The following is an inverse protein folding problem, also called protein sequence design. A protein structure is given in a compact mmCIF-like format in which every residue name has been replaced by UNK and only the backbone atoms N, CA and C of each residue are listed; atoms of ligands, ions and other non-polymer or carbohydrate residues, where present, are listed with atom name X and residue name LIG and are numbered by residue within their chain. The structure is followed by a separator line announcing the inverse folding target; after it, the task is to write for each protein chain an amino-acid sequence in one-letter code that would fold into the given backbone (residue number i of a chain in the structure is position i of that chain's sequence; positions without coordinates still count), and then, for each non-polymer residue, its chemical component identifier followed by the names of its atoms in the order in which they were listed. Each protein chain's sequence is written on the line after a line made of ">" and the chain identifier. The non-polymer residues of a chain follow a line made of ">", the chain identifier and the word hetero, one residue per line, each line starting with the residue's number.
data_IF_329993913934
#
_entry.id   IF_329993913934
#
_cell.length_a   1.000
_cell.length_b   1.000
_cell.length_c   1.000
_cell.angle_alpha   90.00
_cell.angle_beta   90.00
_cell.angle_gamma   90.00
#
_symmetry.space_group_name_H-M   'P 1'
#
loop_
_entity.id
_entity.type
_entity.pdbx_description
1 polymer ?
#
# COMPACT_ATOMS: atom_id res chain seq x y z
N UNK A 1 -17.77 7.81 3.22
CA UNK A 1 -19.01 7.75 4.49
C UNK A 1 -19.66 5.97 3.86
N UNK A 2 -20.21 5.87 2.21
CA UNK A 2 -20.33 4.70 2.28
C UNK A 2 -19.87 3.22 1.87
N UNK A 3 -18.52 3.76 1.88
CA UNK A 3 -17.61 2.78 1.89
C UNK A 3 -17.36 2.26 3.04
N UNK A 4 -17.38 2.82 4.08
CA UNK A 4 -17.15 2.36 5.31
C UNK A 4 -18.04 1.54 5.85
N UNK A 5 -19.58 1.89 5.83
CA UNK A 5 -20.38 1.20 6.03
C UNK A 5 -20.82 0.25 5.36
N UNK A 6 -20.23 -0.47 3.94
CA UNK A 6 -20.48 -1.76 3.24
C UNK A 6 -19.79 -2.32 3.79
N UNK A 7 -18.25 -1.49 4.28
CA UNK A 7 -16.97 -2.36 5.27
C UNK A 7 -17.81 -2.63 6.57
N UNK A 8 -18.33 -2.66 6.98
CA UNK A 8 -19.05 -2.81 8.27
C UNK A 8 -20.05 -3.68 8.12
N UNK A 9 -21.13 -3.73 6.90
CA UNK A 9 -22.00 -4.85 6.95
C UNK A 9 -21.12 -6.02 6.54
N UNK A 10 -20.76 -5.77 5.91
CA UNK A 10 -19.74 -7.07 5.34
C UNK A 10 -18.97 -8.11 6.40
N UNK A 11 -18.37 -6.97 7.28
CA UNK A 11 -17.81 -8.18 8.44
C UNK A 11 -19.03 -8.17 9.88
N UNK A 12 -19.78 -7.37 9.91
CA UNK A 12 -21.22 -7.91 10.31
C UNK A 12 -21.75 -9.46 9.92
N UNK A 13 -21.79 -9.52 8.60
CA UNK A 13 -22.49 -10.85 8.08
C UNK A 13 -21.61 -12.31 7.89
N UNK A 14 -19.71 -11.74 8.00
CA UNK A 14 -19.15 -12.49 8.04
C UNK A 14 -18.63 -13.33 9.38
N UNK A 15 -19.40 -12.38 10.60
CA UNK A 15 -19.09 -12.78 11.76
C UNK A 15 -20.31 -13.64 12.35
N UNK A 16 -21.68 -13.01 11.46
CA UNK A 16 -22.89 -14.52 11.53
C UNK A 16 -22.78 -15.71 10.18
N UNK A 17 -22.03 -15.69 9.39
CA UNK A 17 -22.01 -16.54 8.10
C UNK A 17 -21.47 -18.02 8.78
N UNK A 18 -22.20 -19.29 8.35
CA UNK A 18 -21.91 -20.03 8.46
C UNK A 18 -20.48 -20.70 7.21
N UNK A 19 -20.08 -21.88 7.41
CA UNK A 19 -19.20 -22.10 6.82
C UNK A 19 -19.27 -21.93 4.90
N UNK A 20 -20.40 -22.79 4.64
CA UNK A 20 -20.40 -22.80 3.35
C UNK A 20 -20.97 -21.02 2.96
N UNK A 21 -21.65 -20.43 3.69
CA UNK A 21 -21.46 -18.97 2.77
C UNK A 21 -20.18 -18.48 2.94
N UNK A 22 -18.86 -18.67 3.80
CA UNK A 22 -18.03 -18.44 3.80
C UNK A 22 -17.22 -18.61 2.00
N UNK A 23 -17.11 -20.15 2.10
CA UNK A 23 -16.97 -20.91 1.02
C UNK A 23 -17.49 -20.43 0.35
N UNK A 24 -18.60 -20.24 -0.62
CA UNK A 24 -19.69 -19.60 -1.53
C UNK A 24 -18.75 -18.51 -1.74
N UNK A 25 -18.72 -17.51 -0.82
CA UNK A 25 -18.17 -15.71 -1.25
C UNK A 25 -16.79 -16.09 -1.57
N UNK A 26 -15.93 -17.01 -0.76
CA UNK A 26 -15.03 -17.09 -1.56
C UNK A 26 -14.94 -18.14 -2.92
N UNK A 27 -15.67 -18.56 -3.59
CA UNK A 27 -15.73 -19.50 -4.57
C UNK A 27 -16.12 -18.24 -5.67
N UNK A 28 -16.58 -17.33 -5.47
CA UNK A 28 -17.75 -16.37 -6.38
C UNK A 28 -15.97 -15.41 -6.65
N UNK A 29 -15.78 -14.76 -5.22
CA UNK A 29 -14.18 -13.70 -5.58
C UNK A 29 -13.23 -14.24 -6.23
N UNK A 30 -12.79 -15.91 -6.39
CA UNK A 30 -12.72 -16.54 -7.18
C UNK A 30 -12.12 -16.51 -8.49
N UNK A 31 -13.92 -16.45 -8.84
CA UNK A 31 -14.52 -17.17 -10.01
C UNK A 31 -14.54 -15.74 -10.92
N UNK A 32 -14.98 -14.22 -9.71
CA UNK A 32 -15.13 -13.09 -10.35
C UNK A 32 -13.77 -12.38 -10.45
N UNK A 33 -12.61 -13.10 -10.11
CA UNK A 33 -11.50 -12.48 -9.94
C UNK A 33 -10.57 -13.06 -11.16
N UNK A 34 -10.62 -14.35 -11.44
CA UNK A 34 -10.66 -14.93 -12.85
C UNK A 34 -10.82 -14.12 -14.25
N UNK A 35 -12.28 -13.68 -14.20
CA UNK A 35 -12.85 -13.61 -15.02
C UNK A 35 -12.38 -11.87 -15.09
N UNK A 36 -12.16 -10.94 -14.26
CA UNK A 36 -11.32 -9.87 -14.36
C UNK A 36 -10.10 -9.84 -14.89
N UNK A 37 -9.31 -10.79 -14.50
CA UNK A 37 -8.07 -10.94 -14.64
C UNK A 37 -8.03 -10.95 -16.71
N UNK A 38 -8.97 -11.91 -17.12
CA UNK A 38 -9.38 -11.92 -18.61
C UNK A 38 -9.79 -10.43 -19.73
N UNK A 39 -10.33 -9.72 -18.22
CA UNK A 39 -10.65 -8.62 -19.09
C UNK A 39 -9.70 -7.49 -19.20
N UNK A 40 -8.76 -7.72 -18.31
CA UNK A 40 -7.68 -6.24 -17.62
C UNK A 40 -6.86 -7.28 -18.91
N UNK A 41 -6.76 -8.81 -18.79
CA UNK A 41 -5.32 -8.96 -20.37
C UNK A 41 -5.90 -8.15 -21.52
N UNK A 42 -7.21 -8.11 -21.93
CA UNK A 42 -7.69 -8.23 -23.11
C UNK A 42 -7.89 -6.48 -23.44
N UNK A 43 -8.26 -5.47 -22.58
CA UNK A 43 -8.47 -4.21 -22.96
C UNK A 43 -7.07 -3.62 -22.91
N UNK A 44 -5.68 -4.20 -22.64
CA UNK A 44 -4.60 -3.65 -22.88
C UNK A 44 -3.98 -2.46 -21.67
N UNK A 45 -2.51 -1.74 -22.15
CA UNK A 45 -2.15 -1.33 -20.80
C UNK A 45 -2.73 0.01 -20.87
N UNK A 46 -3.08 0.69 -22.15
CA UNK A 46 -3.66 2.04 -21.60
C UNK A 46 -4.86 2.39 -20.77
N UNK A 47 -5.91 1.10 -21.10
CA UNK A 47 -6.99 1.20 -20.65
C UNK A 47 -7.03 0.75 -19.07
N UNK A 48 -6.29 -0.32 -19.13
CA UNK A 48 -5.42 -1.03 -17.81
C UNK A 48 -5.56 0.18 -16.77
N UNK A 49 -4.50 0.92 -17.22
CA UNK A 49 -4.10 2.47 -16.70
C UNK A 49 -5.28 3.24 -15.89
N UNK A 50 -6.11 3.32 -17.04
CA UNK A 50 -6.81 3.87 -16.60
C UNK A 50 -8.48 3.53 -15.53
N UNK A 51 -8.76 2.65 -15.34
CA UNK A 51 -9.30 1.17 -14.75
C UNK A 51 -8.51 1.65 -13.49
N UNK A 52 -6.92 1.61 -13.61
CA UNK A 52 -6.60 1.34 -12.28
C UNK A 52 -6.68 2.91 -11.68
N UNK A 53 -6.56 3.68 -12.52
CA UNK A 53 -6.74 5.80 -11.52
C UNK A 53 -7.88 6.05 -11.34
N UNK A 54 -8.97 5.04 -11.10
CA UNK A 54 -10.30 4.90 -10.44
C UNK A 54 -9.92 3.94 -8.94
N UNK A 55 -10.26 4.94 -8.32
CA UNK A 55 -10.21 4.57 -6.33
C UNK A 55 -10.70 3.47 -6.40
N UNK A 56 -12.38 2.98 -6.69
CA UNK A 56 -13.05 1.61 -6.62
C UNK A 56 -12.30 0.70 -6.97
N UNK A 57 -11.80 0.95 -9.18
CA UNK A 57 -11.88 -0.16 -9.35
C UNK A 57 -9.99 -0.65 -9.12
N UNK A 58 -9.51 0.30 -8.87
CA UNK A 58 -8.01 0.14 -8.55
C UNK A 58 -7.86 -0.55 -6.82
N UNK A 59 -8.74 -0.28 -6.42
CA UNK A 59 -8.63 -1.18 -5.06
C UNK A 59 -9.01 -2.67 -5.14
N UNK A 60 -10.02 -2.96 -6.13
CA UNK A 60 -10.36 -3.99 -6.76
C UNK A 60 -9.67 -5.11 -7.61
N UNK A 61 -8.56 -3.95 -8.53
CA UNK A 61 -7.58 -4.94 -9.01
C UNK A 61 -6.44 -5.24 -8.05
N UNK A 62 -6.27 -4.34 -6.73
CA UNK A 62 -5.09 -4.67 -5.87
C UNK A 62 -5.56 -5.53 -5.08
N UNK A 63 -6.41 -6.03 -4.61
CA UNK A 63 -7.36 -6.59 -4.39
C UNK A 63 -7.43 -8.97 -4.80
N UNK A 64 -7.11 -8.76 -6.32
CA UNK A 64 -6.82 -9.98 -7.18
C UNK A 64 -5.68 -9.70 -7.98
N UNK A 65 -4.79 -9.04 -6.95
CA UNK A 65 -3.23 -8.80 -7.76
C UNK A 65 -3.39 -8.39 -9.36
N UNK A 66 -4.10 -8.04 -9.64
CA UNK A 66 -4.05 -7.34 -11.07
C UNK A 66 -4.00 -6.01 -11.56
N UNK A 67 -3.26 -5.06 -10.15
CA UNK A 67 -3.53 -3.90 -11.00
C UNK A 67 -1.95 -3.36 -11.90
N UNK A 68 -1.76 -2.80 -12.92
CA UNK A 68 -0.60 -2.46 -13.63
C UNK A 68 0.63 -1.85 -13.20
N UNK A 69 0.51 -1.10 -11.96
CA UNK A 69 1.23 -0.81 -10.98
C UNK A 69 2.32 -1.76 -9.88
N UNK A 70 3.33 -1.64 -10.12
CA UNK A 70 3.62 -2.42 -8.83
C UNK A 70 3.46 -1.88 -7.60
N UNK A 71 3.42 -2.72 -6.47
CA UNK A 71 3.71 -2.40 -5.28
C UNK A 71 4.57 -1.10 -4.95
N UNK A 72 6.19 -1.41 -5.11
CA UNK A 72 6.68 -0.37 -5.15
C UNK A 72 6.80 0.70 -5.70
N UNK A 73 6.60 0.87 -6.78
CA UNK A 73 5.98 2.00 -7.84
C UNK A 73 4.95 2.94 -7.34
N UNK A 74 3.66 2.18 -6.66
CA UNK A 74 2.88 2.86 -6.41
C UNK A 74 3.05 3.50 -4.65
N UNK A 75 3.63 3.09 -3.74
CA UNK A 75 4.01 3.09 -2.57
C UNK A 75 4.83 4.72 -3.10
N UNK A 76 6.11 4.89 -3.56
CA UNK A 76 7.27 5.74 -4.61
C UNK A 76 6.08 6.52 -4.96
N UNK A 77 4.90 6.66 -6.06
CA UNK A 77 3.93 7.58 -6.10
C UNK A 77 2.70 7.94 -5.22
N UNK A 78 2.55 7.93 -3.93
CA UNK A 78 2.27 7.58 -2.39
C UNK A 78 2.91 8.60 -1.89
N UNK A 79 4.06 8.58 -1.70
CA UNK A 79 5.25 9.81 -0.67
C UNK A 79 6.12 10.20 -1.65
N UNK A 80 5.59 10.89 -2.96
CA UNK A 80 5.99 12.01 -3.74
C UNK A 80 5.40 13.69 -3.17
N UNK A 81 6.16 14.14 -2.95
CA UNK A 81 6.33 15.58 -2.13
C UNK A 81 5.51 15.52 -1.18
N UNK A 82 5.68 14.32 -0.30
CA UNK A 82 5.75 13.86 1.00
C UNK A 82 6.87 14.21 2.05
N UNK A 83 8.11 14.25 1.15
CA UNK A 83 9.49 14.51 1.79
C UNK A 83 9.91 13.25 2.50
N UNK A 84 9.33 12.08 2.08
CA UNK A 84 9.57 10.60 2.22
C UNK A 84 9.74 9.88 1.25
N UNK A 85 10.85 9.01 1.61
CA UNK A 85 11.87 8.31 0.45
C UNK A 85 11.49 6.66 0.77
N UNK A 86 11.16 5.74 -0.06
CA UNK A 86 10.98 4.25 0.41
C UNK A 86 12.67 3.90 -0.35
N UNK A 87 13.43 3.12 0.67
CA UNK A 87 14.62 2.57 0.77
C UNK A 87 14.66 1.19 0.31
N UNK A 88 13.53 0.37 0.95
CA UNK A 88 13.33 -1.09 0.44
C UNK A 88 11.72 -1.01 0.81
N UNK A 89 11.35 -2.49 -0.12
CA UNK A 89 10.41 -3.10 0.08
C UNK A 89 10.38 -4.56 -0.28
N UNK A 90 10.77 -5.13 0.92
CA UNK A 90 10.84 -6.38 1.56
C UNK A 90 10.23 -7.45 2.10
N UNK A 91 9.28 -8.53 2.29
CA UNK A 91 8.82 -9.25 2.94
C UNK A 91 7.97 -8.81 3.02
N UNK A 92 6.42 -8.24 2.89
CA UNK A 92 5.44 -7.29 2.98
C UNK A 92 6.08 -5.68 3.88
N UNK A 93 7.60 -5.39 4.24
CA UNK A 93 7.84 -4.30 5.24
C UNK A 93 8.51 -3.20 4.36
N UNK A 94 7.63 -2.24 4.14
CA UNK A 94 8.15 -0.86 3.73
C UNK A 94 9.27 -0.16 4.69
N UNK A 95 10.53 -0.11 4.18
CA UNK A 95 11.17 1.09 5.05
C UNK A 95 11.04 2.41 4.03
N UNK A 96 10.96 3.34 5.56
CA UNK A 96 10.92 4.54 4.53
C UNK A 96 11.71 5.64 5.51
N UNK A 97 12.35 6.35 4.57
CA UNK A 97 13.10 7.46 4.93
C UNK A 97 12.05 8.73 5.09
N UNK A 98 12.09 9.51 6.12
CA UNK A 98 11.78 10.90 6.26
C UNK A 98 12.39 11.99 6.41
N UNK A 99 13.08 12.72 5.02
CA UNK A 99 13.52 13.94 5.14
C UNK A 99 13.27 15.19 6.43
N UNK A 100 13.97 15.09 7.32
CA UNK A 100 14.19 16.30 7.88
C UNK A 100 13.87 17.36 7.70
N UNK A 101 13.18 17.99 7.37
CA UNK A 101 13.36 19.44 6.78
C UNK A 101 12.21 20.02 6.01
N UNK A 102 10.72 21.16 6.70
CA UNK A 102 9.94 21.93 6.40
C UNK A 102 8.84 21.23 5.99
N UNK A 103 8.20 20.08 5.11
CA UNK A 103 6.79 19.71 5.04
C UNK A 103 6.34 18.92 5.96
N UNK A 104 5.15 19.98 7.22
CA UNK A 104 4.58 18.82 8.47
C UNK A 104 3.98 17.66 7.98
N UNK A 105 4.33 16.70 7.44
CA UNK A 105 4.10 15.45 7.30
C UNK A 105 4.32 14.59 8.54
N UNK A 106 3.90 14.30 9.21
CA UNK A 106 4.24 13.19 10.18
C UNK A 106 4.55 11.76 9.92
N UNK A 107 5.08 11.09 10.92
CA UNK A 107 4.86 9.71 10.29
C UNK A 107 4.05 8.88 10.08
N UNK A 108 3.05 9.48 10.74
CA UNK A 108 1.75 8.40 10.53
C UNK A 108 0.97 9.21 9.33
N UNK A 109 1.34 10.48 8.75
CA UNK A 109 0.82 10.33 7.84
C UNK A 109 1.64 9.75 6.32
N UNK A 110 2.78 9.67 6.31
CA UNK A 110 3.44 8.63 5.73
C UNK A 110 2.92 7.25 6.03
N UNK A 111 2.84 7.23 7.10
CA UNK A 111 2.91 5.69 6.90
C UNK A 111 0.81 5.19 6.23
N UNK A 112 0.09 6.39 6.75
CA UNK A 112 -1.02 6.35 6.08
C UNK A 112 -0.96 6.08 4.36
N UNK A 113 -0.37 7.11 3.64
CA UNK A 113 -0.30 7.05 2.44
C UNK A 113 0.42 5.61 2.27
N UNK A 114 1.49 5.40 2.57
CA UNK A 114 1.87 3.87 2.36
C UNK A 114 0.74 2.88 2.49
N UNK A 115 -0.07 2.69 3.16
CA UNK A 115 -1.22 1.93 3.59
C UNK A 115 -2.48 1.79 2.40
N UNK A 116 -2.88 3.30 2.06
CA UNK A 116 -3.61 3.61 1.38
C UNK A 116 -3.40 3.11 0.30
N UNK A 117 -1.94 3.30 -0.94
CA UNK A 117 -1.53 2.96 -1.93
C UNK A 117 -1.18 1.42 -2.13
N UNK A 118 -0.64 0.60 -1.38
CA UNK A 118 -0.12 -0.40 -0.89
C UNK A 118 -0.85 -1.55 0.70
N UNK A 119 -2.08 -2.06 0.24
CA UNK A 119 -2.91 -2.50 1.09
C UNK A 119 -2.25 -3.86 1.37
N UNK A 120 -1.54 -4.06 0.44
CA UNK A 120 -0.85 -5.82 0.96
C UNK A 120 0.60 -5.81 1.67
N UNK A 121 1.07 -4.15 2.16
CA UNK A 121 2.34 -3.94 3.19
C UNK A 121 1.69 -4.27 4.48
N UNK A 122 2.69 -5.26 5.20
CA UNK A 122 1.93 -5.64 6.52
C UNK A 122 2.53 -4.68 7.17
N UNK A 123 3.54 -4.07 7.19
CA UNK A 123 4.21 -3.08 8.30
C UNK A 123 5.56 -2.17 7.44
N UNK A 124 5.21 -0.88 7.91
CA UNK A 124 5.78 0.57 7.76
C UNK A 124 6.86 0.44 8.83
N UNK A 125 8.28 0.73 7.88
CA UNK A 125 9.26 0.90 9.23
C UNK A 125 9.88 2.68 8.99
N UNK A 126 10.12 3.02 9.63
CA UNK A 126 10.25 4.66 9.56
C UNK A 126 12.08 4.89 10.30
N UNK A 127 12.81 4.97 9.44
CA UNK A 127 14.02 5.19 9.10
C UNK A 127 14.06 6.68 9.68
N UNK A 128 14.48 6.84 10.75
CA UNK A 128 15.13 8.33 11.54
C UNK A 128 16.73 8.54 10.77
N UNK A 129 17.03 9.42 10.13
CA UNK A 129 18.43 9.96 9.73
C UNK A 129 19.47 9.30 10.98
N UNK A 130 20.01 8.99 10.79
CA UNK A 130 21.02 8.01 11.65
C UNK A 130 21.90 9.70 12.29
N UNK A 131 22.41 9.92 13.56
CA UNK A 131 23.06 11.66 13.88
C UNK A 131 24.51 10.95 13.11
N UNK A 132 24.91 11.99 12.55
CA UNK A 132 26.05 12.15 11.56
C UNK A 132 26.90 12.16 13.06
N UNK A 133 27.63 11.76 13.18
CA UNK A 133 29.02 11.86 13.89
C UNK A 133 29.91 12.84 13.48
N UNK A 134 30.37 13.82 13.60
CA UNK A 134 31.41 14.76 12.95
C UNK A 134 32.55 14.26 13.32
N UNK A 135 33.09 14.12 12.04
CA UNK A 135 34.89 13.34 12.01
C UNK A 135 35.62 14.07 13.19
N UNK A 136 35.52 15.10 13.50
CA UNK A 136 36.13 16.01 14.05
C UNK A 136 36.44 15.17 15.86
N UNK A 137 34.53 15.00 15.87
CA UNK A 137 34.77 14.27 17.41
C UNK A 137 35.26 12.69 17.33
N UNK A 138 35.81 12.06 16.30
CA UNK A 138 36.68 10.78 16.59
C UNK A 138 37.87 10.87 16.78
N UNK A 139 37.98 12.57 16.23
CA UNK A 139 39.75 12.86 15.96
C UNK A 139 39.85 12.98 17.46
N UNK A 140 39.25 13.77 18.59
CA UNK A 140 39.26 14.37 19.61
C UNK A 140 39.41 12.96 21.09
N UNK A 141 39.34 11.70 20.63
CA UNK A 141 39.10 11.30 21.87
C UNK A 141 40.63 10.62 22.05
N UNK A 142 41.90 11.11 21.38
CA UNK A 142 42.80 10.60 21.46
C UNK A 142 44.05 11.49 22.43
N UNK A 143 43.98 11.43 23.16
CA UNK A 143 44.88 12.31 24.33
C UNK A 143 45.10 11.85 25.73
#
# INVERSE_FOLDING_TARGET
>A
MARHESIEAIEAMLEAADGDAVELAGALLGLYGEALARIVDAVGEEVAGRLAADDLVGSLLLLHDLHPVGTRERVEAALRGSGAELLSLEGGVARVRVAGGGCGCSAASVERAVYDAAPEVERVEIARPAPVIPVESLLGART
#
